data_IF_112171093346
#
_entry.id   IF_112171093346
#
_cell.length_a   1.000
_cell.length_b   1.000
_cell.length_c   1.000
_cell.angle_alpha   90.00
_cell.angle_beta   90.00
_cell.angle_gamma   90.00
#
_symmetry.space_group_name_H-M   'P 1'
#
loop_
_entity.id
_entity.type
_entity.pdbx_description
1 polymer ?
#
# COMPACT_ATOMS: atom_id res chain seq x y z
N UNK A 1 -9.14 14.16 12.97
CA UNK A 1 -8.87 15.28 13.28
C UNK A 1 -8.74 15.87 12.42
N UNK A 2 -7.67 16.23 11.13
CA UNK A 2 -7.31 17.35 10.13
C UNK A 2 -8.35 17.58 9.23
N UNK A 3 -9.03 15.90 9.06
CA UNK A 3 -9.89 15.25 7.62
C UNK A 3 -11.57 15.72 7.60
N UNK A 4 -11.87 16.58 9.15
CA UNK A 4 -13.54 16.13 10.00
C UNK A 4 -14.27 17.00 8.75
N UNK A 5 -13.18 18.36 8.56
CA UNK A 5 -14.26 19.72 7.81
C UNK A 5 -14.30 20.01 6.75
N UNK A 6 -13.15 18.60 5.94
CA UNK A 6 -13.41 19.22 4.44
C UNK A 6 -14.59 18.22 4.01
N UNK A 7 -14.98 18.36 2.57
CA UNK A 7 -16.24 18.41 1.58
C UNK A 7 -16.18 16.49 1.38
N UNK A 8 -16.81 15.32 1.24
CA UNK A 8 -16.58 14.06 1.26
C UNK A 8 -15.51 13.25 2.35
N UNK A 9 -15.57 14.06 3.45
CA UNK A 9 -14.15 13.47 4.87
C UNK A 9 -14.38 12.32 4.56
N UNK A 10 -15.29 11.20 4.53
CA UNK A 10 -14.79 10.10 4.52
C UNK A 10 -13.60 9.24 2.84
N UNK A 11 -13.79 10.21 2.30
CA UNK A 11 -12.85 10.06 1.12
C UNK A 11 -11.44 10.27 1.21
N UNK A 12 -11.55 11.63 1.44
CA UNK A 12 -10.38 12.23 2.17
C UNK A 12 -9.30 10.88 3.69
N UNK A 13 -10.56 10.44 4.34
CA UNK A 13 -9.87 9.65 5.53
C UNK A 13 -9.69 8.63 4.50
N UNK A 14 -10.44 7.54 3.77
CA UNK A 14 -9.83 6.70 2.80
C UNK A 14 -8.48 6.85 2.26
N UNK A 15 -8.08 8.20 1.77
CA UNK A 15 -6.93 8.20 0.76
C UNK A 15 -5.47 8.26 2.11
N UNK A 16 -6.31 9.30 2.81
CA UNK A 16 -4.88 8.93 3.82
C UNK A 16 -4.56 7.58 4.35
N UNK A 17 -5.92 6.61 5.08
CA UNK A 17 -5.68 5.55 5.58
C UNK A 17 -4.54 4.68 4.34
N UNK A 18 -5.31 4.66 3.11
CA UNK A 18 -5.06 3.91 2.20
C UNK A 18 -3.56 3.93 1.48
N UNK A 19 -3.12 5.54 1.90
CA UNK A 19 -1.35 5.88 0.89
C UNK A 19 -0.62 4.98 1.82
N UNK A 20 -1.26 5.13 3.88
CA UNK A 20 -0.72 4.39 4.99
C UNK A 20 0.08 3.01 4.36
N UNK A 21 -1.13 1.59 3.89
CA UNK A 21 -1.15 1.11 3.53
C UNK A 21 -0.32 0.66 2.21
N UNK A 22 -0.30 1.80 0.82
CA UNK A 22 0.68 1.44 0.40
C UNK A 22 1.92 1.98 0.46
N UNK A 23 2.27 2.28 1.44
CA UNK A 23 3.96 2.86 2.13
C UNK A 23 4.29 1.72 2.76
N UNK A 24 3.66 1.60 3.85
CA UNK A 24 4.09 0.26 4.19
C UNK A 24 4.10 -1.26 3.40
N UNK A 25 3.49 -0.87 2.39
CA UNK A 25 3.73 -2.64 1.38
C UNK A 25 5.01 -2.62 1.04
N UNK A 26 5.54 -1.68 1.18
CA UNK A 26 6.66 -1.67 0.12
C UNK A 26 8.13 -2.65 0.17
N UNK A 27 8.87 -3.27 -0.04
CA UNK A 27 9.62 -4.25 -0.30
C UNK A 27 11.05 -4.00 0.83
N UNK A 28 11.16 -2.50 0.94
CA UNK A 28 11.87 -2.29 1.74
C UNK A 28 11.86 -2.18 3.19
N UNK A 29 10.65 -2.24 3.45
CA UNK A 29 9.86 -2.30 4.71
C UNK A 29 9.93 -3.66 5.66
N UNK A 30 9.61 -4.96 4.43
CA UNK A 30 9.54 -6.24 4.45
C UNK A 30 10.65 -6.63 4.96
N UNK A 31 12.10 -6.24 4.51
CA UNK A 31 13.44 -6.74 4.54
C UNK A 31 14.21 -6.50 6.22
N UNK A 32 13.49 -5.70 6.87
CA UNK A 32 14.01 -5.12 8.20
C UNK A 32 12.97 -5.70 9.27
N UNK A 33 13.43 -6.72 9.93
CA UNK A 33 12.39 -7.60 10.96
C UNK A 33 12.03 -6.72 12.09
N UNK A 34 12.66 -6.15 12.19
CA UNK A 34 12.44 -4.76 13.57
C UNK A 34 11.11 -3.98 12.83
N UNK A 35 11.22 -3.68 11.33
CA UNK A 35 10.69 -2.55 10.76
C UNK A 35 9.17 -2.88 10.12
N UNK A 36 9.48 -3.96 9.88
CA UNK A 36 8.28 -5.11 9.43
C UNK A 36 7.19 -5.28 10.88
N UNK A 37 7.69 -5.69 12.01
CA UNK A 37 6.68 -5.73 13.13
C UNK A 37 6.28 -4.03 13.54
N UNK A 38 6.68 -3.27 13.04
CA UNK A 38 6.14 -1.56 13.68
C UNK A 38 5.06 -1.50 12.33
N UNK A 39 5.80 -1.89 11.48
CA UNK A 39 4.25 -1.51 10.13
C UNK A 39 3.55 -2.50 10.32
N UNK A 40 3.74 -3.40 11.19
CA UNK A 40 2.31 -4.19 10.96
C UNK A 40 1.89 -3.60 12.12
N UNK A 41 1.66 -3.02 13.16
CA UNK A 41 1.50 -2.09 14.05
C UNK A 41 0.80 -1.04 13.99
N UNK A 42 1.29 -0.10 12.82
CA UNK A 42 0.46 0.90 12.63
C UNK A 42 -0.11 0.51 11.33
N UNK A 43 -0.22 -0.44 10.58
CA UNK A 43 -1.18 -1.01 9.68
C UNK A 43 -2.66 -0.96 10.69
N UNK A 44 -2.55 -1.88 11.50
CA UNK A 44 -3.61 -2.18 12.50
C UNK A 44 -4.28 -1.28 13.28
N UNK A 45 -3.29 -0.12 13.43
CA UNK A 45 -4.25 1.36 14.12
C UNK A 45 -4.81 2.22 12.53
N UNK A 46 -4.03 1.63 11.58
CA UNK A 46 -4.87 2.78 10.38
C UNK A 46 -5.87 2.05 9.62
N UNK A 47 -6.42 1.14 10.56
CA UNK A 47 -7.98 -0.11 9.74
C UNK A 47 -7.88 -0.42 8.81
N UNK A 48 -9.24 -0.98 8.04
CA UNK A 48 -9.33 -2.11 6.97
C UNK A 48 -8.91 -0.82 5.91
N UNK A 49 -9.32 0.59 5.78
CA UNK A 49 -8.48 1.10 4.52
C UNK A 49 -6.91 0.73 4.55
N UNK A 50 -6.44 0.71 5.49
CA UNK A 50 -4.88 0.74 5.41
C UNK A 50 -4.44 -0.77 5.19
N UNK A 51 -4.94 -1.77 5.58
CA UNK A 51 -5.09 -3.51 5.75
C UNK A 51 -5.24 -3.42 4.03
N UNK A 52 -6.38 -3.37 3.57
CA UNK A 52 -6.80 -3.27 2.01
C UNK A 52 -5.99 -3.10 1.05
N UNK A 53 -5.52 -2.04 1.44
CA UNK A 53 -4.23 -0.96 0.04
C UNK A 53 -3.11 -1.54 0.29
N UNK A 54 -2.65 -2.15 2.01
CA UNK A 54 -1.51 -2.89 2.17
C UNK A 54 -1.56 -4.18 1.78
N UNK A 55 -2.28 -5.36 1.48
CA UNK A 55 -2.36 -6.50 0.91
C UNK A 55 -2.45 -5.88 -0.89
N UNK A 56 -3.31 -5.19 -1.18
CA UNK A 56 -2.87 -4.83 -2.63
C UNK A 56 -1.92 -4.55 -3.20
N UNK A 57 -1.21 -3.86 -2.49
CA UNK A 57 0.04 -3.55 -2.59
C UNK A 57 1.36 -4.65 -2.92
N UNK A 58 0.75 -6.10 -1.77
CA UNK A 58 2.08 -6.73 -1.90
C UNK A 58 1.13 -7.51 -2.72
N UNK A 59 -0.24 -7.98 -3.63
CA UNK A 59 -0.18 -8.60 -4.38
C UNK A 59 0.23 -8.41 -5.50
N UNK A 60 0.06 -6.66 -5.86
CA UNK A 60 0.93 -5.90 -7.75
C UNK A 60 2.03 -6.50 -7.38
N UNK A 61 2.79 -6.19 -6.19
CA UNK A 61 4.31 -6.49 -6.48
C UNK A 61 4.65 -7.69 -6.59
N UNK A 62 3.95 -8.75 -6.10
CA UNK A 62 4.15 -10.35 -6.35
C UNK A 62 3.86 -10.72 -7.70
N UNK A 63 2.75 -9.90 -8.34
CA UNK A 63 2.33 -9.77 -9.79
C UNK A 63 3.74 -9.31 -10.65
N UNK A 64 4.04 -8.08 -10.32
CA UNK A 64 4.89 -7.69 -11.29
C UNK A 64 6.43 -8.25 -11.50
N UNK A 65 6.58 -8.75 -10.10
CA UNK A 65 7.51 -10.04 -10.12
C UNK A 65 7.92 -11.20 -11.07
N UNK A 66 6.71 -11.94 -10.89
CA UNK A 66 6.07 -13.30 -11.49
C UNK A 66 5.73 -12.52 -13.24
N UNK A 67 6.16 -11.70 -13.68
CA UNK A 67 5.99 -10.82 -14.95
C UNK A 67 6.88 -11.48 -15.77
N UNK A 68 6.59 -12.31 -16.77
CA UNK A 68 8.36 -12.64 -18.03
C UNK A 68 8.80 -11.15 -18.33
N UNK A 69 10.15 -10.73 -18.33
CA UNK A 69 10.74 -9.61 -19.33
C UNK A 69 10.09 -9.24 -20.39
N UNK A 70 9.21 -10.56 -21.33
CA UNK A 70 9.04 -10.28 -22.82
C UNK A 70 7.63 -8.93 -22.54
N UNK A 71 6.90 -9.55 -21.78
CA UNK A 71 5.38 -8.97 -21.37
C UNK A 71 5.72 -7.51 -20.91
N UNK A 72 6.82 -7.31 -19.79
CA UNK A 72 7.12 -6.08 -19.21
C UNK A 72 7.77 -4.82 -20.52
N UNK A 73 8.57 -5.47 -21.50
CA UNK A 73 9.33 -4.63 -23.08
C UNK A 73 7.93 -4.32 -23.58
N UNK A 74 7.02 -5.43 -23.88
CA UNK A 74 5.95 -5.13 -24.67
C UNK A 74 5.02 -4.24 -24.41
N UNK A 75 4.80 -3.75 -22.96
CA UNK A 75 3.76 -2.59 -22.12
C UNK A 75 4.59 -1.34 -22.21
N UNK A 76 5.62 -1.38 -21.91
CA UNK A 76 6.53 -0.28 -22.38
C UNK A 76 6.12 0.32 -23.35
N UNK A 77 6.25 -0.45 -24.36
CA UNK A 77 6.73 0.58 -25.97
C UNK A 77 5.33 0.48 -26.53
N UNK A 78 3.92 0.89 -26.08
CA UNK A 78 2.92 1.49 -25.68
C UNK A 78 2.74 2.27 -24.93
#
# INVERSE_FOLDING_TARGET
KHTELLPHKKFHQLINRGLLGIYLSDSKVRRQKKVRKLAKGIIKTGGWASYFFYLNGLAYRSLQKSTPPFITRLVSKL
#
